data_IF_667857566037
#
_entry.id   IF_667857566037
#
_cell.length_a   1.000
_cell.length_b   1.000
_cell.length_c   1.000
_cell.angle_alpha   90.00
_cell.angle_beta   90.00
_cell.angle_gamma   90.00
#
_symmetry.space_group_name_H-M   'P 1'
#
loop_
_entity.id
_entity.type
_entity.pdbx_description
1 polymer ?
#
# COMPACT_ATOMS: atom_id res chain seq x y z
N UNK A 1 30.07 25.47 41.66
CA UNK A 1 29.32 24.26 42.29
C UNK A 1 27.56 24.62 41.37
N UNK A 2 27.61 24.11 40.25
CA UNK A 2 25.88 24.27 39.14
C UNK A 2 26.35 23.01 38.32
N UNK A 3 26.09 22.28 38.77
CA UNK A 3 25.64 21.08 37.90
C UNK A 3 25.04 19.64 38.91
N UNK A 4 24.14 18.86 38.31
CA UNK A 4 23.22 18.63 37.50
C UNK A 4 21.88 17.39 38.35
N UNK A 5 21.08 18.11 37.14
CA UNK A 5 20.29 16.70 37.31
C UNK A 5 19.09 17.20 35.88
N UNK A 6 19.89 16.35 35.21
CA UNK A 6 18.91 16.11 33.73
C UNK A 6 18.23 14.87 34.03
N UNK A 7 16.85 14.84 34.33
CA UNK A 7 16.00 14.02 34.48
C UNK A 7 15.69 12.73 32.85
N UNK A 8 16.64 11.72 33.22
CA UNK A 8 16.29 10.37 32.66
C UNK A 8 14.96 10.02 32.21
N UNK A 9 14.22 10.73 30.91
CA UNK A 9 13.04 10.09 30.71
C UNK A 9 13.30 8.54 30.12
N UNK A 10 12.55 7.46 30.77
CA UNK A 10 12.60 6.02 30.40
C UNK A 10 11.12 6.33 29.68
N UNK A 11 11.47 5.68 28.55
CA UNK A 11 10.16 5.51 27.90
C UNK A 11 9.76 3.93 28.30
N UNK A 12 8.70 4.53 28.86
CA UNK A 12 7.97 3.54 29.26
C UNK A 12 6.68 2.66 28.35
N UNK A 13 7.42 1.12 28.07
CA UNK A 13 6.67 0.98 26.65
C UNK A 13 4.73 0.54 27.10
N UNK A 14 4.04 0.77 26.04
CA UNK A 14 2.82 0.80 26.15
C UNK A 14 2.04 -0.25 25.99
N UNK A 15 1.54 -0.84 26.50
CA UNK A 15 0.80 -2.50 26.97
C UNK A 15 0.00 -2.61 25.59
N UNK A 16 0.29 -3.44 24.93
CA UNK A 16 -0.14 -4.19 23.88
C UNK A 16 -1.44 -4.59 23.70
N UNK A 17 -2.33 -4.19 24.16
CA UNK A 17 -4.01 -3.96 24.23
C UNK A 17 -4.14 -3.08 22.64
N UNK A 18 -3.78 -2.38 22.76
CA UNK A 18 -4.50 -1.49 21.30
C UNK A 18 -3.97 -1.06 20.38
N UNK A 19 -2.63 -1.93 19.97
CA UNK A 19 -1.89 -1.57 18.68
C UNK A 19 -2.62 -2.11 17.26
N UNK A 20 -2.93 -1.13 16.28
CA UNK A 20 -3.36 -1.56 15.08
C UNK A 20 -3.13 -2.99 14.35
N UNK A 21 -4.13 -3.28 14.02
CA UNK A 21 -3.91 -4.96 13.69
C UNK A 21 -2.82 -5.93 12.98
N UNK A 22 -2.56 -4.33 11.69
CA UNK A 22 -1.32 -4.12 10.78
C UNK A 22 0.39 -4.38 11.66
N UNK A 23 0.37 -3.59 12.96
CA UNK A 23 1.39 -3.86 13.71
C UNK A 23 1.09 -4.86 14.55
N UNK A 24 0.22 -4.97 15.39
CA UNK A 24 0.03 -7.00 15.98
C UNK A 24 0.42 -7.96 15.58
N UNK A 25 -0.43 -8.00 14.15
CA UNK A 25 -0.16 -9.64 13.21
C UNK A 25 1.13 -8.72 11.88
N UNK A 26 1.40 -8.30 12.37
CA UNK A 26 2.72 -7.80 11.36
C UNK A 26 4.30 -9.33 11.56
N UNK A 27 4.13 -10.36 10.51
CA UNK A 27 4.85 -11.20 10.39
C UNK A 27 6.17 -10.91 10.96
N UNK A 28 7.09 -11.73 12.30
CA UNK A 28 8.13 -12.04 13.07
C UNK A 28 9.10 -12.45 12.36
N UNK A 29 8.61 -13.41 11.87
CA UNK A 29 9.98 -14.29 10.94
C UNK A 29 9.50 -14.80 9.86
N UNK A 30 10.30 -15.66 8.77
CA UNK A 30 10.18 -15.48 7.77
C UNK A 30 9.20 -16.80 7.84
N UNK A 31 8.58 -17.69 8.33
CA UNK A 31 7.79 -18.42 8.24
C UNK A 31 6.44 -17.93 8.40
N UNK A 32 6.05 -16.84 8.77
CA UNK A 32 5.09 -15.71 9.03
C UNK A 32 4.68 -15.35 7.73
N UNK A 33 5.98 -15.26 6.85
CA UNK A 33 5.65 -14.83 5.23
C UNK A 33 5.52 -15.92 4.09
N UNK A 34 3.79 -15.77 4.37
CA UNK A 34 3.07 -16.79 3.22
C UNK A 34 3.36 -16.13 1.88
N UNK A 35 3.99 -14.64 1.32
CA UNK A 35 4.20 -14.49 0.08
C UNK A 35 5.72 -14.58 -0.43
N UNK A 36 5.86 -14.78 -2.05
CA UNK A 36 6.75 -14.73 -2.88
C UNK A 36 7.74 -15.30 -2.41
N UNK A 37 7.83 -16.92 -1.68
CA UNK A 37 8.73 -17.92 -1.36
C UNK A 37 9.96 -18.00 -2.43
N UNK A 38 10.23 -17.90 -3.79
CA UNK A 38 11.01 -17.46 -4.32
C UNK A 38 12.00 -16.23 -4.29
N UNK A 39 11.46 -15.48 -3.52
CA UNK A 39 12.19 -14.22 -2.96
C UNK A 39 12.68 -14.69 -1.64
N UNK A 40 12.17 -15.13 -1.23
CA UNK A 40 12.65 -15.67 0.52
C UNK A 40 13.39 -16.60 -0.12
N UNK A 41 13.27 -17.78 -0.40
CA UNK A 41 14.61 -18.79 -0.28
C UNK A 41 15.55 -18.29 -1.29
N UNK A 42 15.62 -17.43 -2.24
CA UNK A 42 16.69 -16.31 -2.46
C UNK A 42 17.75 -16.04 -1.28
N UNK A 43 17.02 -15.24 -1.11
CA UNK A 43 17.70 -13.93 0.18
C UNK A 43 17.93 -15.07 1.27
N UNK A 44 17.58 -16.21 1.57
CA UNK A 44 17.80 -17.41 2.45
C UNK A 44 19.30 -18.06 1.97
N UNK A 45 19.31 -18.40 0.72
CA UNK A 45 20.20 -18.70 0.02
C UNK A 45 21.44 -17.66 0.24
N UNK A 46 21.69 -16.64 0.06
CA UNK A 46 22.28 -15.63 0.09
C UNK A 46 22.87 -15.06 1.58
N UNK A 47 22.34 -15.35 2.87
CA UNK A 47 22.15 -15.71 4.21
C UNK A 47 23.06 -16.43 4.53
N UNK A 48 22.60 -17.79 3.96
CA UNK A 48 23.45 -19.16 4.45
C UNK A 48 24.88 -19.07 3.53
N UNK A 49 24.93 -18.16 2.39
CA UNK A 49 26.45 -18.53 2.07
C UNK A 49 27.41 -17.52 2.43
N UNK A 50 27.11 -16.47 3.30
CA UNK A 50 27.45 -15.54 4.17
C UNK A 50 27.83 -14.37 2.73
N UNK A 51 27.18 -14.14 1.72
CA UNK A 51 27.00 -13.51 0.38
C UNK A 51 26.07 -12.43 0.13
N UNK A 52 25.33 -11.89 1.35
CA UNK A 52 23.85 -11.22 1.36
C UNK A 52 24.86 -9.84 0.46
N UNK A 53 23.86 -9.82 -0.92
CA UNK A 53 24.36 -8.63 -1.64
C UNK A 53 23.80 -6.73 -1.06
N UNK A 54 24.23 -6.12 -1.48
CA UNK A 54 23.06 -4.84 -1.60
C UNK A 54 21.53 -5.53 -2.30
N UNK A 55 20.68 -4.93 -1.42
CA UNK A 55 18.94 -5.33 -1.65
C UNK A 55 18.29 -4.07 -2.43
N UNK A 56 17.64 -4.47 -3.09
CA UNK A 56 16.29 -3.65 -3.55
C UNK A 56 15.09 -3.95 -3.32
N UNK A 57 13.96 -3.85 -2.66
CA UNK A 57 12.70 -4.13 -2.81
C UNK A 57 11.92 -3.27 -2.92
N UNK A 58 10.87 -3.62 -4.50
CA UNK A 58 10.04 -2.52 -4.89
C UNK A 58 8.78 -3.29 -5.03
N UNK A 59 7.84 -2.62 -5.32
CA UNK A 59 6.29 -2.69 -5.87
C UNK A 59 5.20 -2.37 -4.99
N UNK A 60 3.99 -2.21 -5.19
CA UNK A 60 2.76 -1.98 -4.06
C UNK A 60 3.52 -1.80 -3.22
N UNK A 61 2.47 -1.13 -2.26
CA UNK A 61 2.08 -1.07 -0.83
C UNK A 61 1.66 -2.46 -0.23
N UNK A 62 1.49 -2.67 1.37
CA UNK A 62 1.04 -3.93 1.40
C UNK A 62 1.14 -5.48 1.38
N UNK A 63 2.53 -5.23 0.00
CA UNK A 63 3.36 -6.80 -0.20
C UNK A 63 4.23 -7.44 0.75
N UNK A 64 4.45 -6.73 1.19
CA UNK A 64 5.45 -7.69 3.00
C UNK A 64 6.64 -7.28 2.73
N UNK A 65 7.53 -6.14 1.82
CA UNK A 65 8.77 -5.51 1.53
C UNK A 65 9.43 -5.32 3.28
N UNK A 66 8.71 -4.24 3.77
CA UNK A 66 9.58 -4.34 5.50
C UNK A 66 9.62 -5.30 6.01
N UNK A 67 8.49 -6.17 6.49
CA UNK A 67 8.01 -7.56 6.34
C UNK A 67 9.22 -7.86 6.40
N UNK A 68 9.59 -8.54 5.49
CA UNK A 68 10.42 -9.52 4.65
C UNK A 68 12.13 -9.14 5.36
N UNK A 69 12.67 -7.35 5.10
CA UNK A 69 13.95 -7.63 5.20
C UNK A 69 14.03 -7.67 7.25
N UNK A 70 12.70 -7.09 7.80
CA UNK A 70 13.14 -7.24 9.06
C UNK A 70 12.80 -8.60 9.72
N UNK A 71 12.13 -9.51 9.51
CA UNK A 71 12.47 -10.71 9.62
C UNK A 71 13.90 -11.43 9.32
N UNK A 72 14.15 -11.42 7.83
CA UNK A 72 15.78 -11.67 7.87
C UNK A 72 16.78 -10.90 8.23
N UNK A 73 16.31 -9.32 8.90
CA UNK A 73 17.47 -9.49 10.05
C UNK A 73 17.37 -9.68 11.39
N UNK A 74 16.41 -10.23 11.51
CA UNK A 74 16.22 -10.92 12.58
C UNK A 74 16.37 -12.30 12.95
N UNK A 75 16.46 -12.99 11.91
CA UNK A 75 17.51 -14.34 11.54
C UNK A 75 18.82 -13.81 11.62
N UNK A 76 19.42 -13.08 10.86
CA UNK A 76 20.72 -12.62 10.73
C UNK A 76 21.42 -12.10 12.36
N UNK A 77 20.98 -11.71 13.24
CA UNK A 77 21.48 -11.40 14.30
C UNK A 77 20.13 -11.16 15.65
N UNK A 78 20.79 -11.75 16.77
CA UNK A 78 20.34 -11.94 18.11
C UNK A 78 19.52 -10.54 18.71
N UNK A 79 18.29 -10.98 19.07
CA UNK A 79 18.00 -9.29 20.06
C UNK A 79 18.70 -8.65 20.74
N UNK A 80 19.36 -8.72 21.28
CA UNK A 80 20.76 -8.37 21.94
C UNK A 80 21.84 -7.34 20.89
N UNK A 81 22.04 -8.22 19.94
CA UNK A 81 22.52 -6.84 19.10
C UNK A 81 21.92 -6.22 17.82
N UNK A 82 20.42 -6.62 17.59
CA UNK A 82 19.80 -6.28 16.92
C UNK A 82 19.94 -4.86 16.62
N UNK A 83 19.89 -3.65 17.48
CA UNK A 83 20.09 -2.47 17.82
C UNK A 83 21.52 -1.78 17.32
N UNK A 84 22.26 -2.86 17.51
CA UNK A 84 23.80 -2.22 17.24
C UNK A 84 24.54 -3.04 15.57
N UNK A 85 23.09 -3.74 15.34
CA UNK A 85 23.46 -3.96 13.70
C UNK A 85 23.03 -3.75 12.63
N UNK A 86 21.41 -3.61 13.04
CA UNK A 86 20.80 -2.80 12.14
C UNK A 86 20.41 -1.62 12.79
N UNK A 87 20.31 -0.72 11.53
CA UNK A 87 19.44 0.67 11.18
C UNK A 87 18.97 0.45 10.47
N UNK A 88 17.45 0.79 10.79
CA UNK A 88 16.27 0.95 10.28
C UNK A 88 16.27 2.97 10.41
N UNK A 89 15.50 3.18 8.87
CA UNK A 89 15.26 4.25 8.67
C UNK A 89 14.73 4.11 7.69
N UNK A 90 13.02 5.58 8.09
CA UNK A 90 12.02 5.60 6.92
C UNK A 90 12.40 7.09 6.17
N UNK A 91 12.80 7.16 4.90
CA UNK A 91 13.69 8.11 4.17
C UNK A 91 12.16 9.04 3.87
N UNK A 92 10.96 8.91 4.20
CA UNK A 92 10.02 9.89 3.84
C UNK A 92 9.99 11.23 4.96
N UNK A 93 10.02 10.39 6.71
CA UNK A 93 10.78 11.68 8.02
C UNK A 93 11.00 12.25 7.62
N UNK A 94 12.59 11.83 7.08
CA UNK A 94 13.71 12.89 6.57
C UNK A 94 14.18 12.66 5.23
N UNK A 95 14.06 13.69 4.32
CA UNK A 95 13.99 13.41 3.24
C UNK A 95 15.77 14.12 2.37
N UNK A 96 16.35 14.34 3.53
CA UNK A 96 17.38 15.71 3.42
C UNK A 96 18.27 14.71 3.15
N UNK A 97 19.82 15.54 2.48
CA UNK A 97 21.23 14.71 2.26
C UNK A 97 22.23 14.45 3.90
N UNK A 98 21.05 15.50 4.83
CA UNK A 98 21.58 15.21 5.98
C UNK A 98 21.55 13.81 6.53
N UNK A 99 20.79 13.18 6.36
CA UNK A 99 20.23 11.52 6.61
C UNK A 99 20.97 11.02 6.26
N UNK A 100 21.84 11.17 5.04
CA UNK A 100 23.28 10.03 4.88
C UNK A 100 24.15 10.67 5.52
N UNK A 101 24.54 11.99 5.26
CA UNK A 101 25.89 12.04 6.12
C UNK A 101 25.87 12.39 7.27
N UNK A 102 24.87 12.35 8.47
CA UNK A 102 24.73 11.99 9.72
C UNK A 102 24.47 10.52 10.25
N UNK A 103 23.19 10.04 10.48
CA UNK A 103 23.48 9.03 10.85
C UNK A 103 23.83 7.62 9.97
N UNK A 104 23.78 7.59 8.73
CA UNK A 104 23.99 6.28 7.85
C UNK A 104 25.51 6.27 8.00
N UNK A 105 26.05 7.49 7.91
CA UNK A 105 27.52 7.48 7.60
C UNK A 105 28.08 7.07 8.82
N UNK A 106 27.51 7.61 9.65
CA UNK A 106 28.28 7.30 11.45
C UNK A 106 27.66 5.90 11.50
N UNK A 107 26.69 5.52 11.35
CA UNK A 107 26.60 3.75 11.70
C UNK A 107 27.78 2.74 10.63
N UNK A 108 27.97 3.50 9.51
CA UNK A 108 28.36 2.78 8.53
C UNK A 108 29.90 2.73 8.67
N UNK A 109 30.35 3.51 8.97
CA UNK A 109 32.08 3.45 9.87
C UNK A 109 32.25 3.57 10.86
N UNK A 110 31.27 3.18 11.93
CA UNK A 110 31.86 2.52 13.19
C UNK A 110 32.24 1.17 12.85
N UNK A 111 33.62 0.46 13.21
CA UNK A 111 33.99 -0.78 13.39
C UNK A 111 32.95 -1.75 14.54
N UNK A 112 32.54 -2.87 13.87
CA UNK A 112 32.51 -3.78 15.11
C UNK A 112 33.33 -4.21 15.82
N UNK A 113 33.79 -3.50 16.31
CA UNK A 113 35.41 -4.19 17.44
C UNK A 113 35.13 -5.33 18.06
N UNK A 114 34.31 -6.85 17.98
CA UNK A 114 34.15 -7.84 18.80
C UNK A 114 32.91 -8.72 17.77
N UNK A 115 32.90 -8.76 16.32
CA UNK A 115 31.99 -9.62 16.01
C UNK A 115 32.21 -9.81 14.28
N UNK A 116 31.91 -10.92 13.95
CA UNK A 116 31.74 -11.47 12.58
C UNK A 116 30.72 -11.10 11.66
N UNK A 117 30.95 -10.28 10.94
CA UNK A 117 29.38 -10.24 9.99
C UNK A 117 29.80 -8.85 9.78
N UNK A 118 28.17 -8.46 8.61
CA UNK A 118 28.18 -7.33 8.19
C UNK A 118 27.22 -6.55 8.72
N UNK A 119 27.35 -5.03 9.15
CA UNK A 119 25.94 -4.01 9.52
C UNK A 119 25.15 -4.21 8.24
N UNK A 120 23.50 -4.12 8.80
CA UNK A 120 22.65 -3.57 7.67
C UNK A 120 22.23 -2.27 8.07
N UNK A 121 21.59 -1.39 6.93
CA UNK A 121 20.88 -0.67 6.91
C UNK A 121 19.62 -0.86 6.01
N UNK A 122 18.41 -0.44 6.74
CA UNK A 122 17.32 -0.37 5.90
C UNK A 122 16.70 1.00 5.83
N UNK A 123 16.78 1.57 4.51
CA UNK A 123 16.00 2.60 4.15
C UNK A 123 14.43 2.24 3.41
N UNK A 124 13.59 2.65 4.34
CA UNK A 124 12.47 2.40 3.69
C UNK A 124 11.78 3.79 3.12
N UNK A 125 11.37 3.54 1.66
CA UNK A 125 10.30 4.76 1.47
C UNK A 125 11.71 5.35 0.59
N UNK A 126 12.77 5.00 0.04
CA UNK A 126 13.61 5.83 -0.48
C UNK A 126 14.06 5.98 -1.89
N UNK A 127 12.58 6.16 -2.20
CA UNK A 127 11.96 7.09 -3.60
C UNK A 127 11.60 8.56 -2.94
N UNK A 128 10.83 8.41 -1.99
CA UNK A 128 11.02 9.66 -1.17
C UNK A 128 11.94 10.55 -1.10
N UNK A 129 13.42 9.78 -1.44
CA UNK A 129 14.68 10.88 -1.12
C UNK A 129 15.23 11.95 -2.36
N UNK A 130 15.47 13.29 -1.87
CA UNK A 130 16.13 13.69 -2.96
C UNK A 130 17.29 12.98 -4.14
N UNK A 131 17.30 13.47 -5.23
CA UNK A 131 18.27 12.86 -5.94
C UNK A 131 19.84 13.23 -5.45
N UNK A 132 19.83 14.28 -4.89
CA UNK A 132 21.11 14.26 -4.18
C UNK A 132 21.49 13.75 -2.91
N UNK A 133 20.59 13.32 -2.45
CA UNK A 133 20.65 12.37 -1.04
C UNK A 133 20.83 11.15 -1.81
N UNK A 134 20.51 10.62 -2.93
CA UNK A 134 20.45 8.91 -3.23
C UNK A 134 21.98 9.11 -4.06
N UNK A 135 22.78 10.50 -4.77
CA UNK A 135 24.11 10.18 -5.05
C UNK A 135 25.09 10.03 -4.13
N UNK A 136 25.04 10.88 -2.86
CA UNK A 136 25.68 10.90 -1.66
C UNK A 136 25.20 8.98 -1.17
N UNK A 137 24.41 8.69 -0.85
CA UNK A 137 24.11 7.24 -0.89
C UNK A 137 24.30 6.54 -1.35
N UNK A 138 24.90 6.25 -2.71
CA UNK A 138 25.51 5.82 -3.80
C UNK A 138 27.21 5.68 -3.30
N UNK A 139 27.77 6.69 -3.00
CA UNK A 139 28.82 6.81 -2.38
C UNK A 139 29.25 6.02 -1.06
N UNK A 140 28.34 6.10 -0.08
CA UNK A 140 28.79 5.65 1.55
C UNK A 140 28.47 4.28 0.74
N UNK A 141 27.57 3.38 0.13
CA UNK A 141 27.04 2.19 -0.48
C UNK A 141 28.70 1.48 -0.84
N UNK A 142 29.30 2.54 -1.86
CA UNK A 142 30.63 1.88 -2.93
C UNK A 142 31.66 1.99 -1.64
N UNK A 143 31.64 2.94 -0.56
CA UNK A 143 33.13 2.79 0.70
C UNK A 143 32.71 1.76 1.63
N UNK A 144 31.46 1.66 1.99
CA UNK A 144 31.54 0.64 3.01
C UNK A 144 30.18 -0.33 2.56
N UNK A 145 31.20 -1.25 1.30
CA UNK A 145 30.35 -2.40 1.05
C UNK A 145 31.12 -3.88 1.64
N UNK A 146 32.19 -3.60 1.79
CA UNK A 146 33.07 -4.53 2.94
C UNK A 146 32.69 -4.63 4.25
N UNK A 147 32.09 -3.92 4.51
CA UNK A 147 31.05 -3.97 6.60
C UNK A 147 29.69 -3.73 6.62
N UNK A 148 28.97 -3.22 5.54
CA UNK A 148 27.73 -2.79 5.77
C UNK A 148 26.76 -3.20 4.36
N UNK A 149 25.73 -3.89 4.82
CA UNK A 149 24.92 -4.43 4.09
C UNK A 149 24.07 -2.74 4.12
N UNK A 150 22.98 -2.99 2.37
CA UNK A 150 21.66 -1.93 2.19
C UNK A 150 21.18 -2.74 1.92
N UNK A 151 19.61 -2.19 2.02
CA UNK A 151 18.15 -2.80 1.98
C UNK A 151 17.36 -1.45 1.99
N UNK A 152 17.24 -1.59 0.43
CA UNK A 152 16.35 -0.24 -0.19
C UNK A 152 15.16 -0.76 -0.63
N UNK A 153 14.22 0.04 -0.05
CA UNK A 153 12.62 -0.38 -0.32
C UNK A 153 12.04 0.95 -0.58
N UNK A 154 11.40 0.94 -1.96
CA UNK A 154 10.64 1.64 -2.28
C UNK A 154 9.48 0.96 -3.15
N UNK A 155 8.10 2.16 -3.13
CA UNK A 155 7.40 1.99 -4.42
C UNK A 155 7.51 1.80 -5.55
N UNK A 156 8.17 2.86 -6.08
CA UNK A 156 8.43 3.32 -7.57
C UNK A 156 9.89 3.18 -7.87
N UNK A 157 10.36 1.90 -8.58
CA UNK A 157 11.65 1.88 -9.19
C UNK A 157 12.20 3.00 -9.80
N UNK A 158 11.36 3.81 -10.81
CA UNK A 158 11.59 4.84 -11.55
C UNK A 158 12.59 6.22 -10.66
N UNK A 159 11.88 6.08 -9.50
CA UNK A 159 12.61 7.27 -8.47
C UNK A 159 13.67 6.81 -8.23
N UNK A 160 14.40 5.39 -8.29
CA UNK A 160 15.65 5.00 -7.89
C UNK A 160 16.35 5.86 -9.06
N UNK A 161 17.95 6.14 -8.28
CA UNK A 161 18.59 6.64 -9.51
C UNK A 161 19.17 5.20 -10.38
N UNK A 162 19.69 5.53 -11.46
CA UNK A 162 20.31 4.03 -12.17
C UNK A 162 21.51 3.70 -11.06
N UNK A 163 22.15 4.78 -10.97
CA UNK A 163 23.43 4.02 -10.03
C UNK A 163 23.25 3.42 -9.06
N UNK A 164 22.20 3.66 -8.12
CA UNK A 164 21.92 2.92 -6.49
C UNK A 164 21.46 1.22 -7.46
N UNK A 165 20.06 1.33 -8.65
CA UNK A 165 20.14 0.34 -8.82
C UNK A 165 21.28 -0.64 -9.50
N UNK A 166 21.72 -0.17 -9.92
CA UNK A 166 22.79 -1.20 -10.33
C UNK A 166 24.10 -1.63 -9.75
N UNK A 167 23.87 -1.08 -8.30
CA UNK A 167 24.86 -1.71 -7.10
C UNK A 167 23.56 -2.61 -6.32
N UNK A 168 22.53 -2.97 -6.58
CA UNK A 168 21.70 -3.70 -5.77
C UNK A 168 21.12 -4.44 -6.15
N UNK A 169 20.76 -5.81 -5.99
CA UNK A 169 19.76 -6.98 -6.36
C UNK A 169 18.75 -6.52 -6.21
N UNK A 170 18.02 -6.49 -6.99
CA UNK A 170 16.40 -6.06 -7.14
C UNK A 170 15.65 -7.02 -6.78
N UNK A 171 14.44 -7.43 -5.65
CA UNK A 171 13.71 -7.72 -5.87
C UNK A 171 12.14 -7.21 -5.78
N UNK A 172 11.39 -7.86 -6.88
CA UNK A 172 9.97 -7.26 -6.91
C UNK A 172 8.75 -7.95 -6.04
N UNK A 173 7.92 -7.54 -5.14
CA UNK A 173 7.07 -7.33 -4.70
C UNK A 173 5.49 -7.59 -5.57
N UNK A 174 4.99 -8.20 -5.90
CA UNK A 174 3.94 -8.26 -7.03
C UNK A 174 2.57 -8.12 -5.51
N UNK A 175 1.27 -7.38 -5.89
CA UNK A 175 0.11 -7.60 -5.38
C UNK A 175 0.07 -9.38 -4.97
N UNK A 176 -0.21 -9.54 -4.01
CA UNK A 176 -0.67 -10.11 -3.14
C UNK A 176 -1.91 -11.16 -3.51
N UNK A 177 -1.58 -12.70 -4.17
CA UNK A 177 -2.99 -13.49 -4.59
C UNK A 177 -3.80 -13.82 -3.37
N UNK A 178 -5.40 -13.95 -3.85
CA UNK A 178 -6.43 -14.49 -2.43
C UNK A 178 -5.75 -15.43 -1.64
N UNK A 179 -5.39 -16.69 -2.43
CA UNK A 179 -4.53 -17.54 -1.61
C UNK A 179 -3.46 -17.22 -1.10
N UNK A 180 -3.47 -16.10 -0.80
CA UNK A 180 -1.87 -15.99 -0.18
C UNK A 180 -2.21 -14.86 0.88
N UNK A 181 -3.49 -14.33 1.17
CA UNK A 181 -3.86 -13.45 1.92
C UNK A 181 -4.90 -14.02 2.48
N UNK A 182 -5.93 -14.92 2.15
CA UNK A 182 -7.00 -15.28 2.88
C UNK A 182 -6.25 -16.54 4.09
N UNK A 183 -5.12 -16.87 4.25
CA UNK A 183 -4.40 -17.66 5.84
C UNK A 183 -3.88 -17.03 6.55
N UNK A 184 -3.54 -15.78 6.44
CA UNK A 184 -3.16 -14.77 7.22
C UNK A 184 -4.66 -13.64 7.49
N UNK A 185 -5.30 -14.01 6.93
CA UNK A 185 -6.97 -13.58 7.69
C UNK A 185 -7.57 -14.35 8.49
N UNK A 186 -7.31 -15.21 8.17
CA UNK A 186 -8.24 -16.40 9.03
C UNK A 186 -7.71 -16.77 10.27
N UNK A 187 -6.38 -16.63 10.29
CA UNK A 187 -5.18 -16.32 11.62
C UNK A 187 -5.72 -15.26 12.44
N UNK A 188 -5.92 -14.33 11.73
CA UNK A 188 -6.13 -13.06 12.06
C UNK A 188 -7.68 -13.27 13.00
N UNK A 189 -8.48 -13.44 12.18
CA UNK A 189 -10.17 -13.76 12.36
C UNK A 189 -10.14 -14.69 13.65
N UNK A 190 -9.15 -16.01 13.75
CA UNK A 190 -9.14 -16.91 14.87
C UNK A 190 -8.46 -16.36 16.06
N UNK A 191 -7.78 -15.61 16.21
CA UNK A 191 -7.71 -14.48 17.28
C UNK A 191 -8.09 -13.40 17.68
N UNK A 192 -8.69 -12.76 17.56
CA UNK A 192 -9.88 -11.98 17.43
C UNK A 192 -10.86 -12.70 17.68
N UNK A 193 -11.13 -13.47 17.19
CA UNK A 193 -13.22 -14.21 17.28
C UNK A 193 -13.59 -13.33 16.82
N UNK A 194 -13.44 -12.81 15.41
CA UNK A 194 -14.52 -12.31 14.67
C UNK A 194 -15.39 -12.88 14.09
N UNK A 195 -16.47 -12.55 13.92
CA UNK A 195 -17.97 -13.37 13.18
C UNK A 195 -17.74 -12.44 12.30
N UNK A 196 -17.69 -13.47 10.66
CA UNK A 196 -17.72 -12.90 9.59
C UNK A 196 -18.27 -14.29 8.19
N UNK A 197 -18.98 -13.69 7.29
CA UNK A 197 -19.70 -14.53 6.71
C UNK A 197 -18.56 -14.38 5.29
N UNK A 198 -18.20 -15.70 4.48
CA UNK A 198 -17.74 -15.91 3.15
C UNK A 198 -17.66 -14.55 2.03
N UNK A 199 -19.30 -14.20 2.03
CA UNK A 199 -19.00 -13.21 1.19
C UNK A 199 -18.23 -11.59 1.72
N UNK A 200 -18.48 -11.39 3.21
CA UNK A 200 -17.47 -10.39 4.07
C UNK A 200 -15.91 -10.72 3.31
N UNK A 201 -15.68 -12.12 3.93
CA UNK A 201 -14.35 -12.34 3.67
C UNK A 201 -13.88 -11.79 2.14
N UNK A 202 -14.81 -12.38 0.78
CA UNK A 202 -14.34 -12.41 -0.51
C UNK A 202 -14.58 -10.85 -0.20
N UNK A 203 -15.59 -9.88 -0.18
CA UNK A 203 -15.22 -8.49 -0.09
C UNK A 203 -14.08 -8.00 0.36
N UNK A 204 -13.64 -8.55 1.50
CA UNK A 204 -12.24 -7.75 1.88
C UNK A 204 -11.05 -8.14 1.27
N UNK A 205 -10.80 -9.01 0.53
CA UNK A 205 -9.72 -9.45 -0.32
C UNK A 205 -10.20 -8.87 -1.56
N UNK A 206 -10.74 -8.86 -2.37
CA UNK A 206 -11.64 -7.86 -3.40
C UNK A 206 -10.83 -6.54 -3.41
N UNK A 207 -11.67 -5.58 -2.71
CA UNK A 207 -11.25 -4.58 -1.98
C UNK A 207 -9.71 -3.98 -1.75
N UNK A 208 -9.40 -4.94 -1.30
CA UNK A 208 -7.83 -4.90 -0.95
C UNK A 208 -6.99 -4.92 -2.03
N UNK A 209 -7.59 -5.57 -2.83
CA UNK A 209 -6.55 -5.20 -4.49
C UNK A 209 -5.00 -6.18 -4.08
N UNK A 210 -4.75 -7.12 -3.66
CA UNK A 210 -3.53 -7.87 -3.23
C UNK A 210 -2.65 -7.24 -1.88
N UNK A 211 -2.87 -5.62 -1.40
CA UNK A 211 -2.38 -5.22 -0.17
C UNK A 211 -2.90 -5.96 0.98
N UNK A 212 -1.80 -6.41 2.07
CA UNK A 212 -2.37 -7.06 3.08
C UNK A 212 -2.62 -6.29 4.44
N UNK A 213 -2.14 -4.70 4.00
CA UNK A 213 -2.30 -4.01 4.84
C UNK A 213 -3.75 -3.45 5.30
N UNK A 214 -4.02 -3.35 3.74
CA UNK A 214 -5.44 -2.45 3.45
C UNK A 214 -6.16 -3.59 3.83
N UNK A 215 -6.23 -4.93 3.65
CA UNK A 215 -6.86 -5.88 3.95
C UNK A 215 -7.21 -5.97 5.45
N UNK A 216 -6.24 -6.16 6.37
CA UNK A 216 -6.65 -5.66 7.39
C UNK A 216 -6.93 -4.55 8.34
N UNK A 217 -6.80 -3.00 7.80
CA UNK A 217 -7.38 -2.36 8.20
C UNK A 217 -9.24 -2.65 7.69
N UNK A 218 -9.73 -2.70 6.74
CA UNK A 218 -11.09 -3.30 6.31
C UNK A 218 -11.45 -4.37 7.52
N UNK A 219 -10.63 -5.10 7.47
CA UNK A 219 -11.34 -6.01 8.45
C UNK A 219 -11.51 -5.62 9.94
N UNK A 220 -10.52 -4.78 10.51
CA UNK A 220 -10.48 -4.56 11.75
C UNK A 220 -11.59 -3.21 12.13
N UNK A 221 -11.50 -2.71 11.00
CA UNK A 221 -12.90 -1.44 10.84
C UNK A 221 -14.18 -1.98 10.68
N UNK A 222 -14.31 -2.94 9.93
CA UNK A 222 -16.02 -3.03 9.95
C UNK A 222 -15.70 -3.71 11.09
N UNK A 223 -15.28 -5.15 11.71
CA UNK A 223 -15.38 -5.32 12.95
C UNK A 223 -15.55 -4.74 14.32
N UNK A 224 -14.96 -3.32 13.88
CA UNK A 224 -15.08 -2.43 15.43
C UNK A 224 -16.32 -1.49 15.06
N UNK A 225 -16.63 -1.37 13.61
CA UNK A 225 -18.08 -1.02 13.52
C UNK A 225 -19.11 -1.30 13.47
N UNK A 226 -19.34 -2.47 13.00
CA UNK A 226 -20.90 -3.52 12.66
C UNK A 226 -20.55 -4.61 13.98
N UNK A 227 -19.68 -5.28 14.50
CA UNK A 227 -19.38 -6.74 14.93
C UNK A 227 -18.99 -7.74 13.65
N UNK A 228 -20.16 -7.57 12.92
CA UNK A 228 -20.42 -8.82 12.05
C UNK A 228 -20.06 -8.32 10.67
N UNK A 229 -18.94 -9.14 10.70
CA UNK A 229 -18.56 -8.35 9.14
C UNK A 229 -18.98 -9.38 8.24
N UNK A 230 -19.76 -8.59 7.08
CA UNK A 230 -20.82 -8.97 5.78
C UNK A 230 -19.82 -7.68 4.58
N UNK A 231 -20.56 -8.46 3.26
CA UNK A 231 -20.24 -8.17 2.09
C UNK A 231 -20.65 -6.26 2.23
N UNK A 232 -22.21 -6.61 2.61
CA UNK A 232 -22.59 -4.90 3.18
C UNK A 232 -22.31 -4.25 3.97
N UNK A 233 -21.53 -4.55 5.43
CA UNK A 233 -20.66 -3.95 6.07
C UNK A 233 -19.41 -3.24 5.69
N UNK A 234 -18.62 -4.25 5.22
CA UNK A 234 -17.56 -3.83 4.25
C UNK A 234 -17.63 -2.95 3.56
N UNK A 235 -18.43 -3.20 2.73
CA UNK A 235 -18.55 -1.88 1.34
C UNK A 235 -18.83 -0.79 2.22
N UNK A 236 -19.82 -0.82 2.97
CA UNK A 236 -20.28 0.61 3.86
C UNK A 236 -19.34 1.13 4.39
N UNK A 237 -18.51 0.33 5.25
CA UNK A 237 -17.07 0.98 6.42
C UNK A 237 -16.34 1.88 5.22
N UNK A 238 -15.90 1.23 3.92
CA UNK A 238 -14.79 1.40 3.34
C UNK A 238 -15.65 2.68 2.28
N UNK A 239 -16.92 3.30 2.51
CA UNK A 239 -17.31 3.70 1.76
C UNK A 239 -17.27 3.54 0.09
N UNK A 240 -17.14 2.09 -0.14
CA UNK A 240 -17.08 1.73 -1.71
C UNK A 240 -18.65 1.63 -2.07
N UNK A 241 -19.42 1.98 -3.27
CA UNK A 241 -20.57 1.98 -4.05
C UNK A 241 -20.66 -0.16 -4.12
N UNK A 242 -21.86 -0.18 -3.76
CA UNK A 242 -22.20 -1.78 -3.85
C UNK A 242 -22.52 -2.16 -4.88
N UNK A 243 -22.62 -3.71 -5.72
CA UNK A 243 -22.73 -3.12 -7.03
C UNK A 243 -24.24 -2.89 -7.26
N UNK A 244 -25.42 -3.49 -6.46
CA UNK A 244 -26.62 -2.64 -6.75
C UNK A 244 -26.74 -1.41 -6.58
N UNK A 245 -26.00 -0.39 -6.14
CA UNK A 245 -25.76 0.79 -6.11
C UNK A 245 -25.29 1.53 -7.97
N UNK A 246 -24.17 0.71 -8.05
CA UNK A 246 -23.67 1.03 -9.22
C UNK A 246 -24.67 0.68 -10.49
N UNK A 247 -25.17 -0.49 -10.36
CA UNK A 247 -26.34 -0.93 -11.42
C UNK A 247 -27.63 0.01 -11.41
N UNK A 248 -28.01 0.44 -10.41
CA UNK A 248 -28.79 1.84 -10.14
C UNK A 248 -28.60 2.91 -11.09
N UNK A 249 -26.89 3.20 -10.39
CA UNK A 249 -26.68 4.81 -11.20
C UNK A 249 -26.58 4.31 -12.85
N UNK A 250 -26.46 3.59 -13.21
CA UNK A 250 -26.31 3.40 -14.78
C UNK A 250 -27.45 3.35 -15.32
N UNK A 251 -28.82 2.28 -14.86
CA UNK A 251 -29.96 2.42 -15.25
C UNK A 251 -30.53 3.67 -15.08
N UNK A 252 -30.42 4.87 -14.17
CA UNK A 252 -30.65 6.29 -13.82
C UNK A 252 -30.24 7.27 -15.18
N UNK A 253 -28.53 7.01 -15.17
CA UNK A 253 -28.03 7.61 -16.24
C UNK A 253 -28.38 7.08 -18.28
N UNK A 254 -28.47 6.07 -18.10
CA UNK A 254 -29.11 5.18 -19.07
C UNK A 254 -30.46 5.88 -19.72
N UNK A 255 -31.53 5.36 -18.93
CA UNK A 255 -32.94 5.41 -18.78
C UNK A 255 -33.66 6.20 -18.82
N UNK A 256 -33.12 7.19 -17.76
CA UNK A 256 -34.00 8.67 -17.07
C UNK A 256 -33.75 9.88 -17.91
N UNK A 257 -34.56 11.09 -17.88
CA UNK A 257 -34.51 12.30 -18.29
C UNK A 257 -33.24 13.20 -17.28
N UNK A 258 -32.35 14.07 -17.50
CA UNK A 258 -30.97 14.71 -17.02
C UNK A 258 -31.47 15.07 -15.23
N UNK A 259 -32.81 15.68 -15.23
CA UNK A 259 -32.65 15.97 -13.63
C UNK A 259 -33.33 15.00 -12.82
N UNK A 260 -33.97 14.29 -13.39
CA UNK A 260 -34.62 12.48 -12.18
C UNK A 260 -33.08 12.05 -12.49
N UNK A 261 -32.17 11.75 -13.26
CA UNK A 261 -30.88 10.96 -13.33
C UNK A 261 -29.51 11.72 -12.10
N UNK A 262 -29.03 12.76 -12.24
CA UNK A 262 -28.50 13.57 -11.56
C UNK A 262 -29.07 13.38 -9.90
N UNK A 263 -30.26 14.24 -9.77
CA UNK A 263 -30.85 13.94 -8.24
C UNK A 263 -30.80 12.78 -7.67
N UNK A 264 -31.27 11.65 -8.77
CA UNK A 264 -31.38 10.14 -7.71
C UNK A 264 -29.61 9.71 -7.12
N UNK A 265 -28.91 10.08 -8.27
CA UNK A 265 -27.41 9.68 -8.20
C UNK A 265 -26.84 10.40 -7.00
N UNK A 266 -26.89 11.97 -7.14
CA UNK A 266 -27.05 12.86 -6.11
C UNK A 266 -27.82 12.57 -4.88
N UNK A 267 -28.57 11.82 -4.21
CA UNK A 267 -29.14 11.50 -3.08
C UNK A 267 -28.93 10.23 -3.11
N UNK A 268 -28.71 9.25 -3.40
CA UNK A 268 -27.94 7.90 -3.13
C UNK A 268 -26.29 8.68 -2.94
N UNK A 269 -26.09 8.89 -3.73
CA UNK A 269 -24.33 9.47 -2.91
C UNK A 269 -24.32 10.50 -1.60
N UNK A 270 -24.94 11.11 -1.17
CA UNK A 270 -25.39 11.61 -0.01
C UNK A 270 -25.82 10.59 1.38
N UNK A 271 -26.57 9.99 0.88
CA UNK A 271 -27.05 9.07 1.69
C UNK A 271 -26.54 8.45 2.37
N UNK A 272 -25.61 7.30 1.16
CA UNK A 272 -24.23 6.50 1.29
C UNK A 272 -22.91 6.99 1.86
N UNK A 273 -22.80 8.45 1.77
CA UNK A 273 -21.35 8.75 2.25
C UNK A 273 -20.50 8.72 0.57
N UNK A 274 -20.75 8.22 -0.58
CA UNK A 274 -19.97 7.87 -1.14
C UNK A 274 -19.30 8.97 -2.24
N UNK A 275 -17.74 8.93 -2.44
CA UNK A 275 -17.60 9.85 -3.67
C UNK A 275 -17.35 9.27 -5.02
N UNK A 276 -17.44 10.25 -5.91
CA UNK A 276 -17.79 10.20 -7.34
C UNK A 276 -16.64 9.74 -7.77
N UNK A 277 -15.10 9.40 -7.43
CA UNK A 277 -14.59 8.57 -7.62
C UNK A 277 -14.51 7.51 -7.86
N UNK A 278 -15.32 6.97 -7.01
CA UNK A 278 -15.45 5.43 -6.46
C UNK A 278 -16.44 4.86 -7.53
N UNK A 279 -17.32 5.68 -7.52
CA UNK A 279 -17.86 5.23 -8.43
C UNK A 279 -17.80 5.25 -9.71
N UNK A 280 -16.98 6.65 -10.38
CA UNK A 280 -16.65 6.78 -11.50
C UNK A 280 -15.43 4.80 -11.55
N UNK A 281 -15.04 4.68 -11.07
CA UNK A 281 -13.69 3.53 -11.05
C UNK A 281 -15.15 2.36 -11.32
N UNK A 282 -15.69 1.66 -10.54
CA UNK A 282 -17.07 0.78 -10.20
C UNK A 282 -17.78 0.75 -11.66
N UNK A 283 -18.29 2.11 -12.21
CA UNK A 283 -19.00 2.32 -13.51
C UNK A 283 -17.92 2.22 -14.83
N UNK A 284 -16.73 2.60 -14.77
CA UNK A 284 -15.59 2.20 -16.20
C UNK A 284 -15.78 0.40 -16.24
N UNK A 285 -15.78 -0.28 -14.92
CA UNK A 285 -15.41 -1.66 -14.76
C UNK A 285 -17.18 -2.27 -15.70
N UNK A 286 -17.89 -2.13 -15.23
CA UNK A 286 -19.29 -2.14 -15.33
C UNK A 286 -19.59 -1.55 -17.08
N UNK A 287 -18.61 -0.76 -18.17
CA UNK A 287 -18.79 -0.21 -19.40
C UNK A 287 -17.96 -0.89 -20.28
N UNK A 288 -17.35 -1.81 -19.77
CA UNK A 288 -16.79 -2.87 -20.24
C UNK A 288 -17.66 -4.13 -20.70
N UNK A 289 -18.76 -4.77 -19.59
CA UNK A 289 -19.60 -5.59 -19.34
C UNK A 289 -21.17 -5.21 -20.55
N UNK A 290 -21.48 -3.75 -20.81
CA UNK A 290 -22.22 -3.16 -21.64
C UNK A 290 -21.97 -3.29 -22.82
N UNK A 291 -22.69 -4.16 -23.59
CA UNK A 291 -23.17 -4.17 -24.99
C UNK A 291 -22.80 -2.53 -25.71
N UNK A 292 -22.02 -1.55 -25.53
CA UNK A 292 -21.91 -0.57 -26.27
C UNK A 292 -21.43 -0.52 -27.85
N UNK A 293 -21.97 0.06 -28.69
CA UNK A 293 -21.61 0.13 -30.10
C UNK A 293 -20.03 0.67 -30.04
N UNK A 294 -18.99 0.35 -30.80
CA UNK A 294 -17.81 0.92 -30.69
C UNK A 294 -17.25 2.28 -30.17
N UNK A 295 -18.04 3.19 -31.32
CA UNK A 295 -17.84 4.32 -31.63
C UNK A 295 -18.31 5.40 -30.03
N UNK A 296 -19.33 4.78 -29.48
CA UNK A 296 -19.89 4.97 -28.32
C UNK A 296 -18.96 5.11 -27.06
N UNK A 297 -18.50 3.22 -26.97
CA UNK A 297 -17.86 3.05 -25.85
C UNK A 297 -16.65 3.85 -25.74
N UNK A 298 -16.28 4.28 -27.04
CA UNK A 298 -14.67 4.65 -26.53
C UNK A 298 -15.18 6.37 -26.65
N UNK A 299 -16.04 7.14 -27.24
CA UNK A 299 -16.58 8.43 -26.55
C UNK A 299 -17.11 8.62 -25.19
N UNK A 300 -17.47 7.05 -24.57
CA UNK A 300 -17.77 7.62 -23.13
C UNK A 300 -16.35 7.36 -22.18
N UNK A 301 -15.78 6.70 -22.69
CA UNK A 301 -14.50 6.39 -21.86
C UNK A 301 -13.63 7.64 -22.00
N UNK A 302 -13.28 7.85 -23.07
CA UNK A 302 -12.86 9.60 -23.23
C UNK A 302 -13.22 10.57 -21.96
N UNK A 303 -14.28 10.84 -21.92
CA UNK A 303 -15.34 11.66 -21.23
C UNK A 303 -15.38 11.37 -19.33
N UNK A 304 -15.30 9.67 -19.55
CA UNK A 304 -15.04 9.57 -18.06
C UNK A 304 -13.38 9.81 -17.37
N UNK A 305 -12.64 9.10 -18.65
CA UNK A 305 -10.79 9.92 -18.13
C UNK A 305 -10.70 11.02 -17.80
N UNK A 306 -11.57 12.16 -18.55
CA UNK A 306 -11.19 13.72 -18.62
C UNK A 306 -12.01 13.93 -16.97
N UNK A 307 -12.84 13.30 -16.55
CA UNK A 307 -13.64 13.53 -15.38
C UNK A 307 -13.07 13.06 -14.15
N UNK A 308 -12.33 11.88 -14.55
CA UNK A 308 -11.23 11.44 -13.44
C UNK A 308 -10.27 12.10 -13.23
N UNK A 309 -9.83 13.23 -14.47
CA UNK A 309 -8.92 13.47 -14.49
C UNK A 309 -8.70 15.27 -13.78
N UNK A 310 -10.28 15.75 -13.89
CA UNK A 310 -10.35 16.76 -12.83
C UNK A 310 -10.46 16.51 -11.68
N UNK A 311 -11.47 15.30 -11.54
CA UNK A 311 -11.90 15.28 -9.71
C UNK A 311 -10.21 15.02 -9.33
N UNK A 312 -9.07 14.36 -9.65
CA UNK A 312 -7.68 14.57 -9.38
C UNK A 312 -7.33 15.40 -8.64
N UNK A 313 -7.57 16.56 -9.73
CA UNK A 313 -6.83 18.35 -9.26
C UNK A 313 -7.75 19.37 -8.90
N UNK A 314 -8.50 18.35 -7.36
CA UNK A 314 -9.53 19.25 -6.78
C UNK A 314 -10.76 19.83 -7.22
N UNK A 315 -11.36 19.27 -8.13
CA UNK A 315 -12.67 20.33 -8.68
C UNK A 315 -14.01 20.39 -8.02
N UNK A 316 -14.79 20.70 -8.71
CA UNK A 316 -16.44 20.57 -7.95
C UNK A 316 -16.61 19.52 -8.59
N UNK A 317 -17.19 18.73 -7.53
CA UNK A 317 -17.86 17.20 -7.63
C UNK A 317 -18.93 17.33 -7.87
N UNK A 318 -19.54 18.22 -7.84
CA UNK A 318 -21.16 18.37 -8.60
C UNK A 318 -21.32 18.86 -9.96
N UNK A 319 -19.93 19.84 -10.16
CA UNK A 319 -20.26 19.97 -11.18
C UNK A 319 -19.61 18.91 -12.78
N UNK A 320 -18.77 17.85 -11.79
CA UNK A 320 -18.62 16.49 -12.36
C UNK A 320 -19.09 15.64 -12.49
N UNK A 321 -20.17 15.50 -11.25
CA UNK A 321 -21.44 14.61 -11.67
C UNK A 321 -22.26 14.95 -12.45
N UNK A 322 -22.55 16.06 -12.73
CA UNK A 322 -23.37 16.63 -13.51
C UNK A 322 -23.11 16.23 -15.35
N UNK A 323 -21.46 16.52 -15.35
CA UNK A 323 -20.49 16.08 -16.20
C UNK A 323 -21.03 14.75 -16.82
N UNK A 324 -20.93 13.99 -16.07
CA UNK A 324 -20.86 11.97 -15.75
C UNK A 324 -22.28 11.81 -16.52
N UNK A 325 -23.03 12.37 -16.00
CA UNK A 325 -24.43 12.38 -16.47
C UNK A 325 -25.00 12.80 -17.55
N UNK A 326 -24.72 14.53 -17.74
CA UNK A 326 -24.16 14.53 -19.51
C UNK A 326 -23.96 13.48 -20.42
N UNK A 327 -22.48 12.62 -20.22
CA UNK A 327 -22.07 12.22 -21.14
C UNK A 327 -22.91 10.84 -21.45
N UNK A 328 -23.19 10.35 -20.34
CA UNK A 328 -24.13 9.30 -20.36
C UNK A 328 -25.51 10.02 -21.11
N UNK A 329 -26.01 10.47 -20.95
CA UNK A 329 -27.49 11.50 -22.31
C UNK A 329 -27.11 11.36 -23.69
N UNK A 330 -25.81 12.18 -23.32
CA UNK A 330 -25.00 12.44 -25.22
C UNK A 330 -25.07 11.10 -25.74
N UNK A 331 -24.75 10.00 -25.07
CA UNK A 331 -24.24 8.66 -26.08
C UNK A 331 -25.84 8.56 -26.02
N UNK A 332 -27.09 8.15 -24.83
CA UNK A 332 -27.95 8.06 -25.54
C UNK A 332 -28.53 9.11 -26.48
N UNK A 333 -28.54 9.76 -26.52
CA UNK A 333 -29.34 10.71 -27.62
C UNK A 333 -28.55 9.87 -29.22
N UNK A 334 -27.70 9.82 -29.55
CA UNK A 334 -26.75 9.77 -30.30
C UNK A 334 -27.26 8.00 -30.69
N UNK A 335 -27.42 6.85 -29.85
CA UNK A 335 -28.51 5.51 -30.04
C UNK A 335 -29.40 5.53 -30.77
N UNK A 336 -30.18 6.73 -30.47
CA UNK A 336 -31.89 6.78 -30.80
C UNK A 336 -31.97 7.58 -31.92
N UNK A 337 -30.80 8.43 -32.73
CA UNK A 337 -30.93 8.91 -33.38
C UNK A 337 -30.62 7.73 -34.73
N UNK A 338 -29.79 7.03 -34.72
CA UNK A 338 -29.05 6.44 -35.56
C UNK A 338 -29.95 5.25 -35.73
N UNK A 339 -30.88 5.16 -34.59
CA UNK A 339 -31.74 3.57 -35.04
C UNK A 339 -33.43 4.12 -35.25
#
# INVERSE_FOLDING_TARGET
NRQQNMASTSKTAVPARNLPWVEKYRPQTLDDLISHQDILSTIQKFISEDRLPHLLFYGPPGTGKTSTILACAKQLYKDKEFNSMVLELNASDDRGIDVVRGPILSFASTRTIFKKGFKLVILDEADAMTQDAQNALRRVIEKFTENTRFCLICNYLSKIIPALQSRCTRFRFGPLSQNQMIPRLEHVIQQENIDISPDGMKAIVTLSTGDMRRSLNILQSTHMAYGKVTEETVYTCTGHPLRSDIANILDWALNKDFTTAYNQILQLKTLKGLALHDILTEVHLLIHRVDFPPSIRMGLLIKLADIEYRLASGTNEKIQLSSMVAAFQAVRDIVVSDG
#
